data_IF_504513067209
#
_entry.id   IF_504513067209
#
_cell.length_a   1.000
_cell.length_b   1.000
_cell.length_c   1.000
_cell.angle_alpha   90.00
_cell.angle_beta   90.00
_cell.angle_gamma   90.00
#
_symmetry.space_group_name_H-M   'P 1'
#
loop_
_entity.id
_entity.type
_entity.pdbx_description
1 polymer ?
#
# COMPACT_ATOMS: atom_id res chain seq x y z
N UNK A 1 -29.77 -0.79 34.58
CA UNK A 1 -30.44 -0.99 32.77
C UNK A 1 -31.92 -0.79 32.80
N UNK A 2 -32.32 -1.34 33.77
CA UNK A 2 -33.69 -1.41 33.47
C UNK A 2 -34.79 -0.54 34.06
N UNK A 3 -34.28 0.60 34.77
CA UNK A 3 -34.90 1.73 35.15
C UNK A 3 -34.39 2.71 33.86
N UNK A 4 -33.58 3.07 33.57
CA UNK A 4 -33.28 3.69 32.15
C UNK A 4 -34.03 3.35 30.91
N UNK A 5 -33.83 2.00 31.03
CA UNK A 5 -34.57 1.42 29.41
C UNK A 5 -35.80 1.65 30.00
N UNK A 6 -36.63 1.46 31.09
CA UNK A 6 -38.21 1.75 31.42
C UNK A 6 -38.63 2.90 31.27
N UNK A 7 -37.71 3.85 31.31
CA UNK A 7 -37.53 5.30 31.43
C UNK A 7 -37.52 5.95 30.14
N UNK A 8 -36.92 5.39 29.18
CA UNK A 8 -36.59 5.73 28.35
C UNK A 8 -37.84 4.91 27.00
N UNK A 9 -37.95 4.09 27.21
CA UNK A 9 -39.26 3.28 26.60
C UNK A 9 -40.82 3.58 27.01
N UNK A 10 -40.78 4.25 27.71
CA UNK A 10 -42.24 4.14 28.33
C UNK A 10 -42.94 4.71 27.51
N UNK A 11 -44.41 4.16 26.73
CA UNK A 11 -45.02 4.93 25.81
C UNK A 11 -45.63 6.39 26.72
N UNK A 12 -45.67 6.78 27.49
CA UNK A 12 -45.99 7.52 28.23
C UNK A 12 -45.27 8.84 28.24
N UNK A 13 -44.13 8.54 28.21
CA UNK A 13 -42.87 9.42 27.68
C UNK A 13 -42.79 10.37 26.15
N UNK A 14 -43.42 9.34 25.29
CA UNK A 14 -43.92 9.94 24.02
C UNK A 14 -44.43 10.78 23.71
N UNK A 15 -45.40 10.70 25.10
CA UNK A 15 -46.81 12.50 24.90
C UNK A 15 -46.27 13.39 25.62
N UNK A 16 -44.94 13.33 26.59
CA UNK A 16 -44.42 13.94 27.12
C UNK A 16 -43.58 14.53 26.55
N UNK A 17 -42.61 13.98 25.68
CA UNK A 17 -41.57 14.66 24.37
C UNK A 17 -41.61 15.26 24.07
N UNK A 18 -42.76 15.99 23.51
CA UNK A 18 -43.30 17.42 22.83
C UNK A 18 -42.91 18.47 23.86
N UNK A 19 -43.30 18.71 25.06
CA UNK A 19 -43.41 19.73 26.13
C UNK A 19 -42.59 19.70 27.03
N UNK A 20 -42.46 18.51 27.84
CA UNK A 20 -41.32 18.41 29.30
C UNK A 20 -40.26 18.05 29.23
N UNK A 21 -39.99 16.52 28.02
CA UNK A 21 -38.33 16.32 28.29
C UNK A 21 -37.61 17.37 27.23
N UNK A 22 -37.57 18.16 26.66
CA UNK A 22 -36.93 19.59 26.09
C UNK A 22 -36.11 20.21 27.77
N UNK A 23 -36.85 20.45 28.41
CA UNK A 23 -36.14 21.48 29.26
C UNK A 23 -36.01 20.52 30.69
N UNK A 24 -35.80 19.13 30.20
CA UNK A 24 -34.88 18.10 31.80
C UNK A 24 -33.46 18.04 30.86
N UNK A 25 -32.69 18.20 31.36
CA UNK A 25 -31.02 18.81 31.04
C UNK A 25 -30.73 16.59 31.68
N UNK A 26 -31.40 16.53 32.48
CA UNK A 26 -30.96 15.02 32.85
C UNK A 26 -31.95 13.83 31.95
N UNK A 27 -32.48 13.71 31.24
CA UNK A 27 -32.97 13.38 30.02
C UNK A 27 -32.38 12.56 29.06
N UNK A 28 -31.09 13.58 28.51
CA UNK A 28 -29.88 13.38 27.75
C UNK A 28 -29.12 12.56 28.08
N UNK A 29 -28.32 12.51 29.34
CA UNK A 29 -27.63 12.19 30.30
C UNK A 29 -27.81 10.69 30.10
N UNK A 30 -29.21 10.63 30.87
CA UNK A 30 -29.51 9.45 31.19
C UNK A 30 -29.68 8.25 30.32
N UNK A 31 -29.95 9.18 28.70
CA UNK A 31 -29.66 8.27 27.16
C UNK A 31 -28.75 7.71 27.17
N UNK A 32 -27.53 8.69 27.30
CA UNK A 32 -26.27 8.53 27.07
C UNK A 32 -25.96 7.88 28.35
N UNK A 33 -25.67 7.30 29.07
CA UNK A 33 -25.04 6.50 30.11
C UNK A 33 -26.03 4.86 29.89
N UNK A 34 -27.39 5.05 29.25
CA UNK A 34 -28.04 3.42 28.96
C UNK A 34 -27.57 3.29 27.63
N UNK A 35 -27.29 3.81 26.87
CA UNK A 35 -26.31 3.50 25.74
C UNK A 35 -25.23 3.43 25.83
N UNK A 36 -24.13 3.80 26.83
CA UNK A 36 -23.15 3.14 26.82
C UNK A 36 -23.00 1.39 27.30
N UNK A 37 -23.78 1.57 28.83
CA UNK A 37 -24.06 0.33 29.77
C UNK A 37 -24.63 -0.21 28.41
N UNK A 38 -25.38 -0.31 27.59
CA UNK A 38 -25.79 -1.74 26.60
C UNK A 38 -24.94 -1.78 25.96
N UNK A 39 -23.82 -1.33 25.39
CA UNK A 39 -22.83 -1.66 24.73
C UNK A 39 -21.55 -2.29 25.20
N UNK A 40 -21.30 -1.70 26.71
CA UNK A 40 -20.53 -2.65 27.33
C UNK A 40 -20.89 -3.85 27.69
N UNK A 41 -22.72 -4.09 27.86
CA UNK A 41 -23.48 -5.33 27.63
C UNK A 41 -23.68 -6.18 26.35
N UNK A 42 -22.89 -5.47 24.94
CA UNK A 42 -23.21 -6.54 24.32
C UNK A 42 -24.46 -6.52 23.37
N UNK A 43 -25.10 -5.54 24.12
CA UNK A 43 -26.71 -5.20 23.66
C UNK A 43 -27.24 -4.27 22.32
N UNK A 44 -25.99 -4.88 21.47
CA UNK A 44 -26.00 -3.66 20.44
C UNK A 44 -26.96 -2.75 19.51
N UNK A 45 -28.17 -3.46 19.15
CA UNK A 45 -29.40 -2.92 19.24
C UNK A 45 -30.02 -2.05 20.10
N UNK A 46 -29.96 -2.21 21.61
CA UNK A 46 -30.42 -1.01 21.60
C UNK A 46 -28.99 -0.38 22.13
N UNK A 47 -28.13 -0.43 22.34
CA UNK A 47 -26.96 0.81 22.40
C UNK A 47 -26.90 1.67 21.26
N UNK A 48 -27.32 0.79 19.81
CA UNK A 48 -27.27 2.15 18.54
C UNK A 48 -28.79 2.68 18.70
N UNK A 49 -29.41 2.19 18.84
CA UNK A 49 -31.27 3.03 19.48
C UNK A 49 -30.74 4.06 20.05
N UNK A 50 -30.25 4.05 21.26
CA UNK A 50 -29.52 4.74 22.32
C UNK A 50 -28.80 6.25 22.09
N UNK A 51 -27.66 5.17 21.72
CA UNK A 51 -26.82 6.52 20.62
C UNK A 51 -27.84 6.97 19.70
N UNK A 52 -28.46 7.13 18.96
CA UNK A 52 -29.17 7.55 17.95
C UNK A 52 -30.45 8.73 18.93
N UNK A 53 -30.60 8.47 19.22
CA UNK A 53 -31.62 8.96 20.21
C UNK A 53 -30.79 10.70 20.89
N UNK A 54 -29.74 9.84 21.47
CA UNK A 54 -29.13 11.52 22.03
C UNK A 54 -28.13 11.56 21.13
N UNK A 55 -28.22 11.38 19.61
CA UNK A 55 -27.80 12.44 18.61
C UNK A 55 -28.56 13.82 18.22
N UNK A 56 -29.92 13.47 18.64
CA UNK A 56 -31.39 14.30 18.34
C UNK A 56 -31.16 15.00 19.30
N UNK A 57 -30.65 14.83 20.89
CA UNK A 57 -31.54 15.17 22.21
C UNK A 57 -30.89 16.05 23.13
N UNK A 58 -29.60 15.11 22.58
CA UNK A 58 -28.18 15.64 23.61
C UNK A 58 -27.03 16.26 22.99
N UNK A 59 -26.00 16.84 24.00
CA UNK A 59 -25.02 17.78 23.72
C UNK A 59 -23.83 17.75 22.84
N UNK A 60 -23.26 18.87 22.19
CA UNK A 60 -22.45 18.59 21.27
C UNK A 60 -21.08 17.83 21.70
N UNK A 61 -21.07 17.98 23.17
CA UNK A 61 -19.91 17.19 23.54
C UNK A 61 -19.83 15.61 23.91
N UNK A 62 -20.65 15.47 23.85
CA UNK A 62 -20.71 13.67 23.97
C UNK A 62 -21.22 12.92 22.46
N UNK A 63 -21.27 13.64 21.58
CA UNK A 63 -22.10 13.11 20.25
C UNK A 63 -21.22 12.56 19.49
N UNK A 64 -19.85 13.10 19.80
CA UNK A 64 -19.27 12.89 18.60
C UNK A 64 -18.44 11.48 19.37
N UNK A 65 -18.68 11.02 20.51
CA UNK A 65 -18.85 9.83 21.45
C UNK A 65 -19.71 8.61 21.06
N UNK A 66 -20.99 9.28 20.35
CA UNK A 66 -21.99 8.29 19.97
C UNK A 66 -21.28 7.85 18.74
N UNK A 67 -21.05 8.56 18.23
CA UNK A 67 -20.53 8.37 16.76
C UNK A 67 -19.46 7.14 16.17
N UNK A 68 -18.45 7.17 17.71
CA UNK A 68 -17.65 6.19 17.90
C UNK A 68 -18.01 5.22 17.84
N UNK A 69 -18.39 4.99 19.09
CA UNK A 69 -19.26 3.56 19.66
C UNK A 69 -20.41 2.93 18.73
N UNK A 70 -21.61 3.98 17.76
CA UNK A 70 -21.82 3.27 16.93
C UNK A 70 -20.73 2.75 15.79
N UNK A 71 -19.86 3.57 15.03
CA UNK A 71 -18.98 2.93 14.68
C UNK A 71 -18.31 1.55 14.92
N UNK A 72 -17.52 1.65 15.71
CA UNK A 72 -17.49 -0.10 17.07
C UNK A 72 -18.12 -1.03 16.59
N UNK A 73 -19.75 -0.65 16.58
CA UNK A 73 -20.36 -1.61 16.79
C UNK A 73 -20.38 -2.28 15.44
N UNK A 74 -21.08 -1.71 14.18
CA UNK A 74 -20.99 -1.41 13.38
C UNK A 74 -19.65 -2.43 12.32
N UNK A 75 -18.47 -2.08 12.95
CA UNK A 75 -16.87 -2.35 12.43
C UNK A 75 -16.95 -3.92 13.14
N UNK A 76 -17.31 -4.62 14.98
CA UNK A 76 -17.41 -5.41 14.94
C UNK A 76 -18.56 -6.47 14.19
N UNK A 77 -19.65 -5.98 13.86
CA UNK A 77 -20.73 -6.67 12.86
C UNK A 77 -19.99 -6.72 11.83
N UNK A 78 -19.06 -5.99 11.07
CA UNK A 78 -18.92 -6.40 9.97
C UNK A 78 -20.27 -5.80 8.99
N UNK A 79 -21.02 -4.59 9.22
CA UNK A 79 -21.91 -3.82 8.84
C UNK A 79 -21.37 -2.60 8.35
N UNK A 80 -20.82 -2.96 7.08
CA UNK A 80 -19.87 -1.58 6.21
C UNK A 80 -20.67 -0.80 5.63
N UNK A 81 -22.32 -0.78 5.00
CA UNK A 81 -22.55 -0.03 5.01
C UNK A 81 -23.63 1.06 5.49
N UNK A 82 -23.65 0.53 6.97
CA UNK A 82 -23.97 1.07 8.09
C UNK A 82 -22.79 1.63 8.61
N UNK A 83 -22.01 1.34 8.77
CA UNK A 83 -20.89 2.04 9.73
C UNK A 83 -20.37 3.04 8.47
N UNK A 84 -19.95 3.01 7.23
CA UNK A 84 -20.14 3.83 5.94
C UNK A 84 -21.13 5.48 6.36
N UNK A 85 -22.63 4.85 6.39
CA UNK A 85 -23.71 5.68 6.52
C UNK A 85 -23.21 6.89 8.16
N UNK A 86 -22.73 6.01 9.37
CA UNK A 86 -22.69 6.36 10.09
C UNK A 86 -21.03 7.28 10.92
N UNK A 87 -20.42 7.34 9.92
CA UNK A 87 -19.38 8.09 9.51
C UNK A 87 -19.25 8.80 8.90
N UNK A 88 -20.00 8.96 7.86
CA UNK A 88 -20.34 10.46 6.97
C UNK A 88 -21.08 11.30 7.60
N UNK A 89 -22.22 10.56 8.43
CA UNK A 89 -22.86 11.72 9.20
C UNK A 89 -21.47 11.81 10.37
N UNK A 90 -20.88 11.99 10.81
CA UNK A 90 -20.11 11.85 11.69
C UNK A 90 -19.10 13.05 10.83
N UNK A 91 -18.58 13.01 9.84
CA UNK A 91 -17.78 13.66 8.75
C UNK A 91 -18.29 15.06 8.56
N UNK A 92 -19.67 14.75 8.34
CA UNK A 92 -20.34 16.04 7.95
C UNK A 92 -20.49 16.96 9.03
N UNK A 93 -20.46 16.53 10.74
CA UNK A 93 -20.48 17.51 11.75
C UNK A 93 -19.16 17.98 12.13
N UNK A 94 -18.11 16.72 12.08
CA UNK A 94 -16.84 17.26 12.14
C UNK A 94 -16.07 16.81 10.82
N UNK A 95 -15.70 17.99 10.36
CA UNK A 95 -15.19 17.39 9.12
C UNK A 95 -13.72 17.30 8.99
N UNK A 96 -12.88 18.03 10.14
CA UNK A 96 -11.25 18.04 10.31
C UNK A 96 -11.45 16.51 11.09
N UNK A 97 -12.32 15.61 11.77
CA UNK A 97 -11.59 14.83 12.28
C UNK A 97 -11.23 13.64 11.89
N UNK A 98 -9.75 13.58 11.71
CA UNK A 98 -9.29 12.13 11.07
C UNK A 98 -9.42 10.95 11.24
N UNK A 99 -10.10 10.60 12.75
CA UNK A 99 -10.37 9.55 13.33
C UNK A 99 -11.17 8.60 12.19
N UNK A 100 -12.48 9.49 12.27
CA UNK A 100 -13.54 9.29 11.33
C UNK A 100 -13.03 9.02 9.84
N UNK A 101 -12.11 10.03 9.18
CA UNK A 101 -11.83 9.75 7.87
C UNK A 101 -11.09 8.57 8.08
N UNK A 102 -10.05 8.34 8.88
CA UNK A 102 -8.81 6.69 8.67
C UNK A 102 -10.23 5.39 8.67
N UNK A 103 -11.25 6.20 9.18
CA UNK A 103 -12.30 4.77 10.07
C UNK A 103 -12.88 4.93 8.22
N UNK A 104 -13.25 5.33 7.40
CA UNK A 104 -14.04 5.59 6.25
C UNK A 104 -13.05 5.09 5.36
N UNK A 105 -11.82 5.22 5.13
CA UNK A 105 -10.34 4.83 4.79
C UNK A 105 -10.82 3.34 4.67
N UNK A 106 -10.76 2.83 5.98
CA UNK A 106 -10.80 1.42 5.98
C UNK A 106 -11.98 0.32 5.92
N UNK A 107 -12.81 1.42 5.79
CA UNK A 107 -14.11 0.63 5.38
C UNK A 107 -13.74 0.47 4.00
N UNK A 108 -13.74 1.07 3.04
CA UNK A 108 -13.33 1.23 1.84
C UNK A 108 -12.35 0.64 1.59
N UNK A 109 -11.70 0.39 2.07
CA UNK A 109 -10.50 -1.06 1.90
C UNK A 109 -10.91 -2.30 1.94
N UNK A 110 -11.77 -2.40 3.05
CA UNK A 110 -12.60 -3.94 3.50
C UNK A 110 -13.64 -4.10 2.84
N UNK A 111 -14.33 -3.42 1.88
CA UNK A 111 -15.32 -3.44 0.42
C UNK A 111 -14.88 -4.00 -0.78
N UNK A 112 -13.28 -2.96 -0.87
CA UNK A 112 -12.41 -2.91 -2.12
C UNK A 112 -13.72 -1.67 -2.70
N UNK A 113 -13.94 -1.02 -2.65
CA UNK A 113 -14.51 0.34 -3.34
C UNK A 113 -13.27 1.60 -3.57
N UNK A 114 -12.50 1.28 -4.83
CA UNK A 114 -11.28 1.75 -4.98
C UNK A 114 -11.41 3.15 -4.77
N UNK A 115 -13.02 3.83 -5.73
CA UNK A 115 -13.27 5.16 -5.98
C UNK A 115 -13.41 5.98 -4.39
N UNK A 116 -14.15 5.25 -3.29
CA UNK A 116 -14.75 5.80 -2.40
C UNK A 116 -13.48 5.95 -1.50
N UNK A 117 -12.25 4.64 -1.84
CA UNK A 117 -11.12 5.23 -0.83
C UNK A 117 -10.25 6.32 -1.58
N UNK A 118 -9.83 6.36 -2.78
CA UNK A 118 -9.27 7.58 -2.87
C UNK A 118 -9.98 8.79 -2.90
N UNK A 119 -11.19 8.96 -2.87
CA UNK A 119 -11.72 9.92 -2.43
C UNK A 119 -12.16 10.57 -1.19
N UNK A 120 -11.84 9.28 -0.06
CA UNK A 120 -11.52 9.44 1.50
C UNK A 120 -10.16 9.91 1.54
N UNK A 121 -9.15 9.28 0.89
CA UNK A 121 -8.07 9.76 0.84
C UNK A 121 -7.74 11.36 0.60
N UNK A 122 -8.17 11.83 -0.61
CA UNK A 122 -8.10 13.47 -0.52
C UNK A 122 -8.57 14.27 0.45
N UNK A 123 -9.90 13.79 0.88
CA UNK A 123 -10.18 14.13 2.25
C UNK A 123 -9.38 14.24 3.57
N UNK A 124 -8.69 13.43 3.83
CA UNK A 124 -7.73 13.13 4.71
C UNK A 124 -6.64 14.70 4.25
N UNK A 125 -6.26 14.46 2.94
CA UNK A 125 -4.86 14.69 2.76
C UNK A 125 -5.28 16.50 2.48
N UNK A 126 -6.68 16.86 2.41
CA UNK A 126 -7.29 18.34 2.23
C UNK A 126 -6.97 18.87 4.18
N UNK A 127 -7.13 18.06 5.01
CA UNK A 127 -7.06 18.49 6.17
C UNK A 127 -5.26 18.42 6.78
N UNK A 128 -4.66 17.51 5.98
CA UNK A 128 -3.05 17.23 6.33
C UNK A 128 -2.26 16.75 4.92
N UNK A 129 -2.20 17.29 4.66
CA UNK A 129 -1.54 17.04 3.05
C UNK A 129 0.06 16.37 3.56
N UNK A 130 0.26 16.21 4.34
CA UNK A 130 1.51 15.75 4.61
C UNK A 130 1.09 14.18 5.26
N UNK A 131 0.03 13.60 5.51
CA UNK A 131 0.13 12.93 6.07
C UNK A 131 0.55 11.37 5.94
N UNK A 132 1.67 11.04 6.77
CA UNK A 132 2.11 9.59 6.48
C UNK A 132 1.75 8.14 6.37
N UNK A 133 0.18 8.17 7.19
CA UNK A 133 -0.43 6.90 7.24
C UNK A 133 -1.22 6.70 5.78
N UNK A 134 -1.63 7.91 4.73
CA UNK A 134 -2.18 7.50 3.71
C UNK A 134 -1.64 7.91 2.72
N UNK A 135 -0.72 8.95 2.80
CA UNK A 135 0.15 8.89 1.45
C UNK A 135 0.83 7.37 0.64
N UNK A 136 1.60 6.64 1.64
CA UNK A 136 1.80 5.21 1.10
C UNK A 136 0.57 4.55 0.32
N UNK A 137 -0.39 4.18 0.92
CA UNK A 137 -1.57 3.81 0.22
C UNK A 137 -2.01 4.76 -1.21
N UNK A 138 -2.22 5.97 -1.25
CA UNK A 138 -2.14 7.19 -2.13
C UNK A 138 -1.11 6.23 -3.55
N UNK A 139 0.13 6.31 -3.10
CA UNK A 139 1.30 6.12 -3.81
C UNK A 139 0.88 4.59 -4.45
N UNK A 140 0.83 3.43 -3.70
CA UNK A 140 -0.16 2.19 -4.29
C UNK A 140 -0.70 2.03 -5.31
N UNK A 141 -1.98 3.25 -4.81
CA UNK A 141 -2.69 3.18 -5.62
C UNK A 141 -2.72 4.21 -7.60
N UNK A 142 -1.94 4.79 -7.20
CA UNK A 142 -1.03 5.63 -8.23
C UNK A 142 -0.18 5.22 -9.16
N UNK A 143 0.89 3.67 -8.43
CA UNK A 143 1.45 2.62 -9.24
C UNK A 143 0.08 1.85 -10.12
N UNK A 144 -0.85 1.13 -9.36
CA UNK A 144 -1.59 0.65 -10.03
C UNK A 144 -2.53 1.30 -11.15
N UNK A 145 -2.35 2.44 -10.91
CA UNK A 145 -2.83 3.23 -11.98
C UNK A 145 -2.18 3.71 -13.27
N UNK A 146 -0.34 3.16 -13.32
CA UNK A 146 0.31 3.34 -14.45
C UNK A 146 0.98 4.58 -13.81
N UNK A 147 0.22 5.33 -12.84
CA UNK A 147 1.28 6.65 -12.38
C UNK A 147 2.34 6.78 -12.00
N UNK A 148 4.01 5.94 -12.11
CA UNK A 148 4.91 5.65 -11.64
C UNK A 148 5.52 6.79 -11.32
N UNK A 149 5.72 8.06 -11.67
CA UNK A 149 6.40 8.61 -11.00
C UNK A 149 5.69 9.67 -10.12
N UNK A 150 4.78 9.85 -10.01
CA UNK A 150 4.02 10.18 -8.78
C UNK A 150 3.79 9.80 -7.71
N UNK A 151 3.56 8.34 -8.20
CA UNK A 151 3.97 7.11 -6.86
C UNK A 151 5.70 7.46 -6.13
N UNK A 152 6.62 7.34 -6.99
CA UNK A 152 8.58 7.41 -6.90
C UNK A 152 8.26 8.57 -6.10
N UNK A 153 7.89 9.85 -5.88
CA UNK A 153 7.91 10.95 -5.70
C UNK A 153 7.34 11.21 -4.29
N UNK A 154 5.96 10.62 -4.10
CA UNK A 154 5.57 10.25 -2.51
C UNK A 154 6.53 9.54 -1.96
N UNK A 155 6.88 8.34 -2.22
CA UNK A 155 7.76 7.19 -1.72
C UNK A 155 9.06 8.04 -1.19
N UNK A 156 10.01 8.64 -2.01
CA UNK A 156 11.47 9.14 -2.08
C UNK A 156 10.90 10.20 -1.04
N UNK A 157 10.18 10.71 -0.91
CA UNK A 157 10.02 12.35 0.30
C UNK A 157 9.45 11.68 1.74
N UNK A 158 8.62 10.63 1.95
CA UNK A 158 8.29 9.32 2.66
C UNK A 158 9.65 8.74 2.99
N UNK A 159 10.42 8.07 2.27
CA UNK A 159 11.35 7.89 2.81
C UNK A 159 12.53 8.54 3.39
N UNK A 160 12.61 9.68 3.04
CA UNK A 160 13.28 10.87 3.54
C UNK A 160 13.23 11.15 4.92
N UNK A 161 12.38 11.13 5.14
CA UNK A 161 11.33 11.40 7.11
C UNK A 161 11.18 10.29 7.33
N UNK A 162 11.14 9.14 6.60
CA UNK A 162 11.50 7.44 7.52
C UNK A 162 13.16 6.84 7.05
N UNK A 163 13.61 6.92 6.79
CA UNK A 163 14.72 6.35 6.38
C UNK A 163 14.96 4.81 6.55
N UNK A 164 14.76 4.34 8.01
CA UNK A 164 14.65 2.98 8.74
C UNK A 164 13.34 2.25 8.31
N UNK A 165 12.38 2.91 7.53
CA UNK A 165 11.33 2.42 6.84
C UNK A 165 11.71 1.05 5.89
N UNK A 166 11.68 0.01 6.44
CA UNK A 166 11.22 -1.33 5.19
C UNK A 166 10.32 -0.99 4.10
N UNK A 167 9.34 -0.88 4.76
CA UNK A 167 8.10 -0.60 3.55
C UNK A 167 8.55 0.46 2.77
N UNK A 168 8.96 1.73 2.89
CA UNK A 168 9.59 2.71 2.35
C UNK A 168 10.05 2.35 1.43
N UNK A 169 11.27 1.90 1.98
CA UNK A 169 12.53 1.52 1.20
C UNK A 169 12.14 0.61 -0.01
N UNK A 170 11.30 -0.45 0.20
CA UNK A 170 10.68 -1.47 -0.95
C UNK A 170 9.37 -0.63 -1.72
N UNK A 171 9.28 0.13 -1.24
CA UNK A 171 7.88 1.14 -2.21
C UNK A 171 9.20 2.10 -3.07
N UNK A 172 10.00 2.76 -2.67
CA UNK A 172 11.19 3.37 -3.40
C UNK A 172 11.71 2.47 -4.42
N UNK A 173 12.06 1.45 -4.19
CA UNK A 173 13.02 0.43 -4.98
C UNK A 173 11.74 0.01 -6.23
N UNK A 174 10.55 -0.33 -5.85
CA UNK A 174 9.96 -1.22 -6.73
C UNK A 174 9.56 0.21 -8.16
N UNK A 175 8.96 1.05 -7.02
CA UNK A 175 8.47 2.35 -8.03
C UNK A 175 9.53 3.07 -8.79
N UNK A 176 11.01 3.14 -8.60
CA UNK A 176 12.11 3.23 -9.46
C UNK A 176 12.00 2.21 -10.61
N UNK A 177 12.14 1.16 -9.84
CA UNK A 177 11.76 0.06 -11.35
C UNK A 177 10.43 0.13 -12.34
N UNK A 178 9.46 0.22 -11.76
CA UNK A 178 8.34 0.38 -12.59
C UNK A 178 8.38 1.81 -13.40
N UNK A 179 9.25 3.04 -12.94
CA UNK A 179 9.50 4.32 -13.69
C UNK A 179 10.08 3.36 -14.66
N UNK A 180 11.65 2.91 -14.83
CA UNK A 180 12.47 2.38 -15.65
C UNK A 180 11.61 1.63 -16.66
N UNK A 181 11.17 0.68 -16.41
CA UNK A 181 10.32 -0.57 -17.21
C UNK A 181 9.67 0.23 -18.35
N UNK A 182 8.65 0.93 -17.75
CA UNK A 182 7.51 2.24 -18.48
C UNK A 182 8.39 3.05 -19.70
N UNK A 183 9.37 3.27 -19.28
CA UNK A 183 10.58 4.22 -20.10
C UNK A 183 10.70 3.17 -21.35
N UNK A 184 11.50 2.42 -20.78
CA UNK A 184 11.82 1.26 -21.67
C UNK A 184 10.91 0.62 -22.42
N UNK A 185 9.43 0.28 -22.38
CA UNK A 185 8.56 -0.62 -22.73
C UNK A 185 7.63 0.52 -23.46
N UNK A 186 7.59 1.95 -23.45
CA UNK A 186 7.07 3.11 -24.35
C UNK A 186 8.22 3.55 -25.54
N UNK A 187 9.48 3.23 -25.43
CA UNK A 187 10.50 3.39 -26.43
C UNK A 187 10.88 2.14 -27.81
N UNK A 188 10.12 0.88 -26.93
CA UNK A 188 10.13 -0.28 -27.32
C UNK A 188 9.63 -0.59 -29.14
N UNK A 189 9.26 0.69 -29.48
CA UNK A 189 8.87 0.31 -30.73
C UNK A 189 9.54 1.16 -31.50
N UNK A 190 10.90 2.33 -31.34
CA UNK A 190 11.71 2.95 -31.50
C UNK A 190 12.43 1.88 -32.43
N UNK A 191 13.04 1.80 -33.57
CA UNK A 191 13.52 1.35 -35.07
C UNK A 191 15.13 1.85 -35.05
N UNK A 192 14.87 3.34 -34.39
CA UNK A 192 16.28 3.79 -34.56
C UNK A 192 16.97 3.45 -33.30
N UNK A 193 18.53 2.92 -33.37
CA UNK A 193 19.39 2.58 -32.09
C UNK A 193 20.01 3.70 -31.31
N UNK A 194 20.13 4.65 -32.35
CA UNK A 194 20.35 6.16 -30.86
C UNK A 194 19.52 6.66 -30.10
N UNK A 195 18.55 6.74 -30.58
CA UNK A 195 17.01 6.78 -30.21
C UNK A 195 16.35 6.16 -29.05
N UNK A 196 16.88 4.18 -29.30
CA UNK A 196 16.69 4.02 -28.11
C UNK A 196 17.87 3.78 -27.34
N UNK A 197 19.06 4.00 -27.38
CA UNK A 197 20.06 4.59 -26.74
C UNK A 197 19.10 5.08 -25.95
N UNK A 198 19.16 6.63 -25.96
CA UNK A 198 18.86 7.61 -25.66
C UNK A 198 17.64 7.31 -24.14
N UNK A 199 16.81 6.40 -25.04
CA UNK A 199 15.65 5.59 -24.19
C UNK A 199 15.83 4.80 -22.69
N UNK A 200 16.64 4.10 -22.98
CA UNK A 200 18.12 3.33 -22.00
C UNK A 200 18.63 4.03 -21.03
N UNK A 201 19.18 5.14 -21.72
CA UNK A 201 20.29 6.28 -20.66
C UNK A 201 19.30 7.14 -19.91
N UNK A 202 17.84 7.34 -20.42
CA UNK A 202 16.96 7.98 -19.58
C UNK A 202 16.44 7.32 -18.19
N UNK A 203 16.07 6.22 -18.60
CA UNK A 203 15.41 4.29 -17.90
C UNK A 203 17.46 4.15 -16.68
N UNK A 204 18.43 4.49 -17.32
CA UNK A 204 18.98 3.97 -16.42
C UNK A 204 19.47 4.91 -14.65
N UNK A 205 19.03 5.72 -15.03
CA UNK A 205 18.86 6.31 -13.21
C UNK A 205 18.12 5.90 -12.38
N UNK A 206 16.98 5.36 -12.71
CA UNK A 206 15.81 4.71 -11.76
C UNK A 206 16.48 3.34 -11.91
N UNK A 207 17.09 2.59 -13.00
CA UNK A 207 18.05 1.56 -12.71
C UNK A 207 18.46 1.23 -11.67
N UNK A 208 19.61 2.29 -11.48
CA UNK A 208 20.66 2.07 -10.40
C UNK A 208 20.34 2.06 -8.92
N UNK A 209 19.13 3.26 -8.95
CA UNK A 209 18.14 3.67 -7.80
C UNK A 209 17.87 2.20 -7.40
N UNK A 210 17.07 1.57 -7.98
CA UNK A 210 16.39 0.48 -7.98
C UNK A 210 17.39 -0.90 -7.45
N UNK A 211 18.45 -1.08 -8.06
CA UNK A 211 19.34 -2.08 -7.56
C UNK A 211 19.84 -1.65 -6.31
N UNK A 212 20.61 -0.37 -6.52
CA UNK A 212 21.15 0.03 -4.57
C UNK A 212 20.40 -0.53 -3.57
N UNK A 213 18.71 -0.37 -3.77
CA UNK A 213 17.55 -0.33 -2.76
C UNK A 213 17.42 -2.06 -2.58
N UNK A 214 17.15 -2.36 -4.13
CA UNK A 214 17.05 -3.82 -3.67
C UNK A 214 18.38 -4.69 -3.06
N UNK A 215 19.59 -4.30 -2.90
CA UNK A 215 20.63 -4.85 -2.80
C UNK A 215 20.57 -5.04 -1.18
N UNK A 216 20.26 -3.53 -0.65
CA UNK A 216 20.11 -3.34 0.76
C UNK A 216 18.61 -3.80 1.73
N UNK A 217 17.32 -4.15 0.81
CA UNK A 217 16.65 -4.88 1.33
C UNK A 217 17.19 -6.97 1.11
N UNK A 218 17.90 -7.40 0.03
CA UNK A 218 18.07 -8.41 0.65
C UNK A 218 18.67 -8.95 1.14
N UNK A 219 20.20 -7.53 1.90
CA UNK A 219 20.81 -7.90 3.23
C UNK A 219 19.75 -7.99 3.95
N UNK A 220 18.69 -7.06 4.31
CA UNK A 220 17.72 -7.34 5.38
C UNK A 220 16.97 -9.20 5.27
N UNK A 221 16.48 -9.30 4.03
CA UNK A 221 15.85 -10.17 4.05
C UNK A 221 16.31 -11.00 2.52
N UNK A 222 17.26 -11.86 2.73
CA UNK A 222 17.76 -12.65 1.83
C UNK A 222 17.00 -14.07 1.36
N UNK A 223 16.26 -14.07 2.20
CA UNK A 223 14.95 -15.50 1.29
C UNK A 223 13.89 -15.12 0.62
N UNK A 224 13.73 -13.23 0.57
CA UNK A 224 12.58 -12.75 -0.21
C UNK A 224 12.72 -13.26 -1.61
N UNK A 225 12.14 -14.27 -2.36
CA UNK A 225 11.81 -14.57 -3.42
C UNK A 225 11.21 -12.99 -4.57
N UNK A 226 10.43 -12.54 -3.97
CA UNK A 226 9.59 -11.26 -4.24
C UNK A 226 11.01 -10.43 -4.54
N UNK A 227 11.56 -10.13 -3.53
CA UNK A 227 12.89 -8.94 -4.33
C UNK A 227 13.97 -9.27 -4.96
N UNK A 228 14.55 -10.80 -4.59
CA UNK A 228 15.13 -11.21 -5.85
C UNK A 228 15.01 -11.78 -7.34
N UNK A 229 12.95 -11.73 -7.46
CA UNK A 229 12.65 -11.20 -9.28
C UNK A 229 13.04 -10.09 -8.93
N UNK A 230 12.61 -9.14 -8.58
CA UNK A 230 12.47 -7.59 -8.51
C UNK A 230 13.85 -7.31 -9.01
N UNK A 231 15.60 -7.69 -8.21
CA UNK A 231 16.60 -7.47 -8.55
C UNK A 231 16.83 -7.72 -10.19
N UNK A 232 16.18 -9.59 -9.84
CA UNK A 232 16.42 -9.89 -11.54
C UNK A 232 16.21 -9.19 -12.48
N UNK A 233 15.13 -8.43 -12.23
CA UNK A 233 14.48 -7.90 -13.49
C UNK A 233 15.64 -6.47 -13.63
N UNK A 234 15.52 -5.80 -12.46
CA UNK A 234 16.61 -4.46 -12.69
C UNK A 234 17.98 -5.36 -13.74
N UNK A 235 18.70 -6.16 -13.43
CA UNK A 235 20.01 -6.93 -14.10
C UNK A 235 19.43 -7.10 -15.39
N UNK A 236 18.16 -7.72 -15.81
CA UNK A 236 17.59 -7.83 -17.05
C UNK A 236 17.64 -6.78 -17.98
N UNK A 237 17.07 -5.69 -17.34
CA UNK A 237 16.80 -4.23 -18.07
C UNK A 237 18.48 -3.55 -18.11
N UNK A 238 19.24 -3.74 -17.16
CA UNK A 238 20.56 -3.33 -17.12
C UNK A 238 21.57 -3.86 -17.92
N UNK A 239 21.42 -5.18 -18.99
CA UNK A 239 21.63 -5.74 -19.68
C UNK A 239 23.16 -6.94 -18.99
N UNK A 240 22.52 -6.62 -17.40
CA UNK A 240 23.36 -7.46 -16.74
C UNK A 240 23.52 -9.29 -16.96
N UNK A 241 23.77 -9.61 -17.92
CA UNK A 241 23.58 -11.28 -18.54
C UNK A 241 23.97 -12.30 -17.16
N UNK A 242 25.44 -12.13 -16.70
CA UNK A 242 25.43 -13.10 -15.49
C UNK A 242 24.58 -13.02 -14.33
N UNK A 243 24.47 -12.05 -14.09
CA UNK A 243 24.15 -11.63 -12.99
C UNK A 243 22.78 -12.03 -13.03
N UNK A 244 21.51 -11.82 -14.06
CA UNK A 244 20.32 -12.26 -14.06
C UNK A 244 20.13 -13.76 -13.86
N UNK A 245 21.07 -14.30 -14.92
CA UNK A 245 20.73 -16.11 -14.97
C UNK A 245 21.34 -16.64 -13.35
N UNK A 246 22.42 -16.30 -12.75
CA UNK A 246 22.29 -16.60 -12.05
C UNK A 246 21.20 -16.27 -10.46
N UNK A 247 21.41 -15.08 -10.50
CA UNK A 247 20.09 -14.62 -9.49
C UNK A 247 18.56 -15.90 -10.21
N UNK A 248 18.50 -15.83 -11.56
CA UNK A 248 16.86 -16.32 -11.82
C UNK A 248 17.09 -18.07 -11.00
N UNK A 249 18.47 -18.59 -11.22
CA UNK A 249 18.89 -19.74 -10.99
C UNK A 249 18.38 -20.16 -9.39
N UNK A 250 18.98 -18.90 -8.75
CA UNK A 250 19.03 -18.84 -6.74
C UNK A 250 17.44 -18.83 -7.24
N UNK A 251 16.46 -18.14 -7.59
CA UNK A 251 15.15 -18.48 -6.87
C UNK A 251 14.08 -19.40 -7.54
N UNK A 252 15.13 -19.81 -8.83
CA UNK A 252 13.90 -21.37 -9.30
C UNK A 252 14.44 -22.44 -7.97
N UNK A 253 15.94 -22.29 -7.63
CA UNK A 253 16.14 -23.41 -6.49
C UNK A 253 15.59 -23.56 -5.02
N UNK A 254 15.09 -22.46 -4.99
CA UNK A 254 14.34 -21.65 -3.38
C UNK A 254 15.37 -21.83 -2.75
N UNK A 255 16.79 -20.80 -3.14
CA UNK A 255 17.58 -20.75 -2.23
C UNK A 255 17.78 -19.37 -1.63
N UNK A 256 18.41 -18.96 -1.05
CA UNK A 256 19.04 -17.65 -0.45
C UNK A 256 19.56 -16.80 -0.80
N UNK A 257 19.46 -15.60 -1.20
CA UNK A 257 20.20 -14.30 -2.19
C UNK A 257 22.17 -14.55 -1.23
N UNK A 258 22.09 -14.95 -0.35
CA UNK A 258 23.43 -15.40 0.34
C UNK A 258 24.28 -16.31 -0.57
N UNK A 259 23.80 -17.00 -1.28
CA UNK A 259 24.53 -17.95 -2.43
C UNK A 259 25.07 -16.70 -3.70
N UNK A 260 23.87 -15.87 -3.61
CA UNK A 260 24.49 -15.45 -5.17
C UNK A 260 25.95 -14.87 -5.49
N UNK A 261 26.74 -14.11 -4.30
CA UNK A 261 28.12 -14.16 -4.45
C UNK A 261 29.30 -15.00 -5.41
N UNK A 262 29.10 -16.34 -4.28
CA UNK A 262 29.71 -17.14 -4.74
C UNK A 262 29.62 -18.07 -6.58
N UNK A 263 27.84 -18.61 -6.66
CA UNK A 263 27.57 -19.20 -7.71
C UNK A 263 28.12 -17.68 -8.98
N UNK A 264 27.69 -16.71 -8.40
CA UNK A 264 28.02 -15.35 -9.84
C UNK A 264 29.43 -15.81 -9.93
N UNK A 265 30.52 -16.00 -8.93
CA UNK A 265 32.00 -16.13 -9.19
C UNK A 265 32.30 -17.16 -10.22
N UNK A 266 31.58 -18.37 -9.44
CA UNK A 266 31.82 -20.02 -10.34
C UNK A 266 31.08 -19.94 -12.09
N UNK A 267 29.82 -19.11 -12.01
CA UNK A 267 29.50 -18.72 -13.47
C UNK A 267 30.39 -18.17 -14.60
N UNK A 268 30.91 -16.60 -13.53
CA UNK A 268 32.23 -16.09 -14.70
C UNK A 268 33.11 -16.75 -15.34
N UNK A 269 33.45 -17.87 -14.05
CA UNK A 269 34.55 -18.25 -14.82
C UNK A 269 34.71 -19.13 -15.41
N UNK A 270 33.14 -19.85 -15.41
CA UNK A 270 33.01 -21.22 -16.37
C UNK A 270 32.81 -20.44 -17.38
N UNK A 271 32.25 -19.33 -17.76
CA UNK A 271 32.25 -18.66 -19.26
C UNK A 271 33.48 -18.21 -19.47
N UNK A 272 34.28 -17.69 -19.10
CA UNK A 272 36.04 -17.61 -18.98
C UNK A 272 36.44 -18.77 -20.01
N UNK A 273 36.46 -19.78 -19.04
CA UNK A 273 36.98 -21.30 -19.72
C UNK A 273 36.30 -21.40 -21.08
N UNK A 274 35.15 -21.42 -21.40
CA UNK A 274 34.32 -21.56 -22.65
C UNK A 274 35.11 -20.83 -23.75
N UNK A 275 34.60 -19.67 -23.44
CA UNK A 275 35.42 -18.45 -24.14
C UNK A 275 37.09 -19.35 -24.80
N UNK A 276 37.82 -19.10 -23.83
CA UNK A 276 38.98 -19.57 -24.29
C UNK A 276 39.13 -20.98 -25.24
N UNK A 277 38.34 -21.88 -24.81
CA UNK A 277 38.30 -22.83 -25.50
C UNK A 277 37.78 -22.65 -26.81
N UNK A 278 37.15 -22.01 -27.09
CA UNK A 278 36.37 -21.39 -28.11
C UNK A 278 37.42 -20.57 -29.10
N UNK A 279 38.27 -19.55 -28.76
CA UNK A 279 39.01 -19.25 -29.47
C UNK A 279 40.43 -19.98 -29.74
N UNK A 280 40.57 -20.73 -28.92
CA UNK A 280 41.66 -22.35 -29.14
C UNK A 280 41.39 -23.21 -30.63
N UNK A 281 40.17 -23.95 -30.58
CA UNK A 281 39.54 -24.25 -31.78
C UNK A 281 39.29 -23.47 -32.66
N UNK A 282 39.07 -22.10 -32.68
CA UNK A 282 39.63 -21.18 -34.05
C UNK A 282 41.10 -20.82 -34.63
N UNK A 283 41.51 -20.79 -33.20
CA UNK A 283 43.15 -20.85 -34.20
C UNK A 283 44.13 -22.21 -34.61
N UNK A 284 43.24 -23.14 -34.59
CA UNK A 284 43.76 -24.04 -35.48
C UNK A 284 43.50 -23.99 -36.58
N UNK A 285 44.98 -24.02 -37.24
CA UNK A 285 44.97 -23.76 -38.87
C UNK A 285 44.40 -24.63 -39.67
N UNK A 286 43.91 -24.26 -40.88
CA UNK A 286 43.27 -25.17 -41.66
C UNK A 286 44.30 -25.87 -42.50
N UNK A 287 44.50 -26.75 -42.91
CA UNK A 287 45.68 -27.44 -43.22
C UNK A 287 45.56 -27.22 -44.92
N UNK A 288 46.77 -26.77 -44.97
CA UNK A 288 46.60 -26.23 -46.70
C UNK A 288 46.73 -27.89 -47.29
N UNK A 289 45.95 -27.95 -47.74
CA UNK A 289 46.68 -28.99 -49.24
C UNK A 289 47.13 -28.73 -50.02
N UNK A 290 48.01 -29.64 -50.13
CA UNK A 290 49.26 -29.35 -50.98
C UNK A 290 48.61 -29.55 -52.68
N UNK A 291 48.85 -28.25 -53.43
CA UNK A 291 48.15 -28.26 -54.93
C UNK A 291 49.06 -29.87 -55.32
N UNK A 292 48.62 -30.26 -56.17
CA UNK A 292 48.83 -30.92 -57.22
C UNK A 292 49.34 -30.24 -58.27
N UNK A 293 50.51 -30.50 -58.61
CA UNK A 293 51.43 -29.84 -60.19
C UNK A 293 51.19 -31.05 -61.01
N UNK A 294 50.69 -30.47 -61.76
CA UNK A 294 50.05 -31.49 -63.22
C UNK A 294 50.66 -30.72 -64.09
#
# INVERSE_FOLDING_TARGET
MDFAAAYIDMPQLKLFRSELLPKDNRYASVVYYAAVAAFNLEKNEKALRYFQEYLNTGTEAQQKDCYVYMNMIYQKQKKYADQERVLEQAIAKYPVSLDFLYNLVNVHIATNNMEKLIGAIDRILAVDPNNDKVLPIKARILERQGKNVEALDIYKRLYALHPESFELMTGVARANFNCATEIVNNGATIANDTEYALVRQRASGYLMDAKDLFLKILQKDPSSKMYMQGLAGVYQYMDMKPEYEVLNKIVQDGASYTAFPSRLAAYKEALKKTENVAQEQQAVPVPIEPAMLV
#
